data_IF_935540525833
#
_entry.id   IF_935540525833
#
_cell.length_a   1.000
_cell.length_b   1.000
_cell.length_c   1.000
_cell.angle_alpha   90.00
_cell.angle_beta   90.00
_cell.angle_gamma   90.00
#
_symmetry.space_group_name_H-M   'P 1'
#
loop_
_entity.id
_entity.type
_entity.pdbx_description
1 polymer ?
#
# COMPACT_ATOMS: atom_id res chain seq x y z
N UNK A 1 -8.68 21.50 0.18
CA UNK A 1 -9.16 21.24 1.49
C UNK A 1 -9.44 19.70 0.92
N UNK A 2 -9.04 18.32 1.93
CA UNK A 2 -9.24 17.33 2.00
C UNK A 2 -10.47 16.98 2.53
N UNK A 3 -11.03 15.87 1.46
CA UNK A 3 -12.64 15.14 2.08
C UNK A 3 -12.31 14.08 2.85
N UNK A 4 -12.55 14.34 4.39
CA UNK A 4 -12.40 13.37 5.07
C UNK A 4 -13.34 12.14 4.90
N UNK A 5 -14.63 12.57 4.70
CA UNK A 5 -15.33 11.28 4.77
C UNK A 5 -15.38 10.64 3.88
N UNK A 6 -14.85 10.98 3.01
CA UNK A 6 -14.15 9.89 1.77
C UNK A 6 -13.32 8.62 2.24
N UNK A 7 -12.43 9.05 3.52
CA UNK A 7 -11.73 8.15 3.86
C UNK A 7 -12.67 7.33 5.24
N UNK A 8 -13.48 7.65 5.25
CA UNK A 8 -14.96 6.58 6.27
C UNK A 8 -15.72 6.09 5.35
N UNK A 9 -15.83 6.16 4.28
CA UNK A 9 -17.15 5.82 2.91
C UNK A 9 -16.20 4.05 3.07
N UNK A 10 -14.81 3.81 3.35
CA UNK A 10 -14.22 2.78 2.94
C UNK A 10 -14.38 1.84 1.59
N UNK A 11 -14.20 2.38 0.87
CA UNK A 11 -14.60 2.17 -0.82
C UNK A 11 -14.34 0.77 -0.83
N UNK A 12 -15.32 0.10 -2.26
CA UNK A 12 -14.83 -1.15 -3.09
C UNK A 12 -14.23 -0.07 -4.12
N UNK A 13 -13.12 0.11 -4.70
CA UNK A 13 -12.58 -0.12 -6.10
C UNK A 13 -12.17 -1.01 -7.21
N UNK A 14 -12.96 -0.92 -8.32
CA UNK A 14 -13.09 -2.25 -9.23
C UNK A 14 -12.16 -1.45 -10.61
N UNK A 15 -10.68 -2.66 -10.54
CA UNK A 15 -10.02 -2.55 -12.13
C UNK A 15 -10.34 -3.85 -13.08
N UNK A 16 -9.44 -4.15 -13.94
CA UNK A 16 -9.37 -4.96 -14.65
C UNK A 16 -9.10 -6.25 -13.97
N UNK A 17 -7.76 -6.28 -13.37
CA UNK A 17 -7.02 -7.62 -12.46
C UNK A 17 -7.49 -7.34 -11.03
N UNK A 18 -7.43 -6.69 -11.02
CA UNK A 18 -8.13 -6.59 -9.21
C UNK A 18 -9.37 -5.42 -8.86
N UNK A 19 -9.46 -5.81 -7.56
CA UNK A 19 -10.36 -5.06 -6.77
C UNK A 19 -9.77 -4.96 -5.16
N UNK A 20 -10.12 -3.99 -5.32
CA UNK A 20 -10.24 -3.02 -3.41
C UNK A 20 -11.04 -3.13 -2.90
N UNK A 21 -10.89 -4.06 -1.64
CA UNK A 21 -12.49 -3.54 -0.97
C UNK A 21 -11.61 -3.55 0.65
N UNK A 22 -12.82 -3.31 1.69
CA UNK A 22 -12.10 -2.65 3.06
C UNK A 22 -11.48 -4.13 3.55
N UNK A 23 -10.38 -3.99 3.97
CA UNK A 23 -9.68 -5.18 4.66
C UNK A 23 -10.33 -4.98 6.09
N UNK A 24 -11.08 -6.72 6.16
CA UNK A 24 -12.57 -7.37 7.04
C UNK A 24 -11.38 -8.58 7.98
N UNK A 25 -12.11 -9.21 8.80
CA UNK A 25 -12.15 -10.41 8.97
C UNK A 25 -12.12 -11.49 8.10
N UNK A 26 -12.74 -11.34 7.09
CA UNK A 26 -12.96 -12.26 5.98
C UNK A 26 -11.73 -12.84 5.12
N UNK A 27 -10.54 -11.24 5.29
CA UNK A 27 -9.22 -11.65 5.13
C UNK A 27 -8.48 -12.22 5.82
N UNK A 28 -8.38 -12.77 7.46
CA UNK A 28 -7.48 -12.82 8.43
C UNK A 28 -6.36 -14.21 7.95
N UNK A 29 -7.06 -15.04 7.27
CA UNK A 29 -6.53 -16.63 7.24
C UNK A 29 -5.17 -15.91 6.37
N UNK A 30 -5.59 -15.36 5.09
CA UNK A 30 -4.32 -15.05 4.03
C UNK A 30 -3.43 -14.18 4.61
N UNK A 31 -4.01 -12.93 5.01
CA UNK A 31 -3.16 -11.71 5.99
C UNK A 31 -1.99 -12.36 6.46
N UNK A 32 -2.75 -13.14 7.89
CA UNK A 32 -2.10 -14.30 8.65
C UNK A 32 -0.94 -14.94 7.95
N UNK A 33 -0.95 -15.68 6.68
CA UNK A 33 -0.37 -16.09 5.74
C UNK A 33 0.92 -15.47 5.24
N UNK A 34 0.37 -14.20 4.71
CA UNK A 34 1.17 -13.17 4.53
C UNK A 34 1.97 -13.10 5.50
N UNK A 35 1.70 -12.18 6.32
CA UNK A 35 2.39 -11.54 7.57
C UNK A 35 3.77 -12.93 8.19
N UNK A 36 3.39 -14.10 7.61
CA UNK A 36 4.42 -15.22 7.96
C UNK A 36 5.68 -15.33 7.22
N UNK A 37 5.41 -15.13 5.49
CA UNK A 37 6.34 -15.13 4.64
C UNK A 37 7.29 -14.61 4.94
N UNK A 38 8.72 -15.07 4.90
CA UNK A 38 9.95 -14.13 4.92
C UNK A 38 10.49 -13.42 4.00
N UNK A 39 10.59 -13.71 3.08
CA UNK A 39 10.29 -13.02 1.80
C UNK A 39 9.59 -11.59 2.21
N UNK A 40 8.64 -11.59 1.97
CA UNK A 40 7.20 -10.70 2.57
C UNK A 40 8.10 -9.48 3.26
N UNK A 41 8.46 -10.26 4.49
CA UNK A 41 8.74 -9.82 5.95
C UNK A 41 9.65 -8.81 5.53
N UNK A 42 11.19 -9.88 4.90
CA UNK A 42 12.37 -8.85 4.31
C UNK A 42 12.08 -7.64 3.34
N UNK A 43 10.98 -7.87 2.36
CA UNK A 43 10.60 -6.65 1.61
C UNK A 43 9.85 -5.58 1.99
N UNK A 44 9.29 -5.88 3.32
CA UNK A 44 8.81 -4.64 4.25
C UNK A 44 9.41 -4.22 5.58
N UNK A 45 10.53 -5.12 5.86
CA UNK A 45 11.43 -4.97 6.60
C UNK A 45 10.75 -5.29 7.93
N UNK A 46 9.33 -5.80 8.18
CA UNK A 46 8.73 -6.61 9.23
C UNK A 46 9.64 -7.49 9.90
N UNK A 47 10.07 -6.86 10.86
CA UNK A 47 10.98 -8.25 12.09
C UNK A 47 10.35 -8.86 12.36
N UNK A 48 9.07 -8.39 13.08
CA UNK A 48 8.23 -9.33 14.02
C UNK A 48 7.38 -10.37 13.45
N UNK A 49 7.08 -11.39 14.10
CA UNK A 49 5.95 -12.10 13.47
C UNK A 49 5.01 -12.33 14.52
N UNK A 50 3.71 -11.64 13.53
CA UNK A 50 2.46 -11.62 14.47
C UNK A 50 1.99 -12.80 14.54
N UNK A 51 0.94 -13.11 15.76
CA UNK A 51 0.14 -13.75 15.98
C UNK A 51 -1.04 -14.10 15.40
N UNK A 52 -1.83 -15.66 15.59
CA UNK A 52 -3.37 -15.39 14.47
C UNK A 52 -4.40 -14.20 15.17
N UNK A 53 -4.52 -13.99 16.50
CA UNK A 53 -5.26 -13.42 17.56
C UNK A 53 -4.86 -12.21 16.78
N UNK A 54 -3.54 -11.64 16.70
CA UNK A 54 -3.29 -10.61 16.65
C UNK A 54 -4.03 -10.05 14.83
N UNK A 55 -3.38 -11.36 14.01
CA UNK A 55 -4.31 -11.07 13.06
C UNK A 55 -6.10 -10.52 12.74
N UNK A 56 -6.27 -11.34 13.39
CA UNK A 56 -7.75 -11.20 14.08
C UNK A 56 -7.85 -9.78 13.97
N UNK A 57 -7.62 -9.08 15.35
CA UNK A 57 -7.80 -8.18 15.85
C UNK A 57 -7.77 -6.97 14.62
N UNK A 58 -6.13 -7.10 13.95
CA UNK A 58 -5.66 -5.95 13.02
C UNK A 58 -6.66 -6.16 11.82
N UNK A 59 -7.38 -7.43 11.23
CA UNK A 59 -8.44 -7.21 10.18
C UNK A 59 -9.92 -6.79 10.69
N UNK A 60 -10.45 -7.09 11.91
CA UNK A 60 -11.57 -6.67 12.27
C UNK A 60 -11.73 -4.81 12.73
N UNK A 61 -10.62 -4.49 12.57
CA UNK A 61 -10.51 -3.13 13.25
C UNK A 61 -10.16 -2.28 12.76
N UNK A 62 -9.83 -2.47 11.30
CA UNK A 62 -9.52 -1.35 10.55
C UNK A 62 -10.15 -0.51 9.68
N UNK A 63 -10.70 -1.26 9.44
CA UNK A 63 -12.56 -0.51 8.58
C UNK A 63 -13.28 0.17 9.48
N UNK A 64 -12.34 0.46 11.37
CA UNK A 64 -13.17 1.36 11.69
C UNK A 64 -12.82 2.63 12.00
N UNK A 65 -11.21 2.51 11.44
CA UNK A 65 -10.35 3.65 11.56
C UNK A 65 -10.46 4.69 10.72
N UNK A 66 -10.91 6.19 11.20
CA UNK A 66 -11.62 7.11 10.81
C UNK A 66 -10.04 8.03 9.87
N UNK A 67 -8.76 7.62 10.34
CA UNK A 67 -7.67 8.39 10.26
C UNK A 67 -7.31 7.95 8.90
N UNK A 68 -7.41 6.46 8.17
CA UNK A 68 -6.91 5.42 7.59
C UNK A 68 -7.83 5.03 6.63
N UNK A 69 -6.94 4.08 5.43
CA UNK A 69 -7.95 3.57 4.56
C UNK A 69 -6.80 2.48 4.09
N UNK A 70 -7.35 1.20 5.14
CA UNK A 70 -7.00 -0.17 4.24
C UNK A 70 -7.77 -0.79 3.96
N UNK A 71 -7.29 -1.63 2.73
CA UNK A 71 -7.86 -2.23 1.73
C UNK A 71 -7.11 -3.68 1.02
N UNK A 72 -8.17 -4.58 1.61
CA UNK A 72 -7.74 -5.91 0.73
C UNK A 72 -7.42 -5.94 -0.85
N UNK A 73 -6.48 -6.29 -1.23
CA UNK A 73 -6.13 -6.80 -3.22
C UNK A 73 -6.68 -7.95 -3.65
N UNK A 74 -7.86 -7.80 -3.82
CA UNK A 74 -8.62 -9.34 -4.16
C UNK A 74 -8.36 -9.70 -6.02
N UNK A 75 -7.34 -10.51 -6.53
CA UNK A 75 -7.46 -10.73 -7.87
C UNK A 75 -8.36 -10.78 -8.57
N UNK A 76 -8.53 -10.63 -9.89
CA UNK A 76 -10.17 -10.69 -10.39
C UNK A 76 -9.47 -11.57 -11.50
N UNK A 77 -10.28 -12.06 -12.30
CA UNK A 77 -12.16 -12.34 -11.66
C UNK A 77 -11.80 -13.50 -10.89
N UNK A 78 -10.64 -14.08 -10.11
CA UNK A 78 -10.30 -15.42 -9.47
C UNK A 78 -11.26 -15.28 -7.97
N UNK A 79 -11.27 -13.52 -7.47
CA UNK A 79 -11.30 -13.83 -6.34
C UNK A 79 -10.35 -14.26 -5.11
N UNK A 80 -9.30 -13.98 -5.31
CA UNK A 80 -8.18 -14.63 -4.20
C UNK A 80 -7.71 -13.51 -4.09
N UNK A 81 -7.39 -13.31 -2.60
CA UNK A 81 -6.56 -12.29 -1.58
C UNK A 81 -4.60 -12.31 -2.32
N UNK A 82 -5.00 -11.45 -2.90
CA UNK A 82 -3.02 -10.86 -3.05
C UNK A 82 -2.11 -10.39 -2.48
N UNK A 83 -2.84 -9.86 -1.59
CA UNK A 83 -2.13 -8.63 -0.53
C UNK A 83 -2.95 -7.27 0.08
N UNK A 84 -2.64 -6.39 0.47
CA UNK A 84 -3.35 -5.55 1.05
C UNK A 84 -2.21 -4.13 0.97
N UNK A 85 -2.96 -2.90 0.73
CA UNK A 85 -2.79 -1.49 0.75
C UNK A 85 -3.12 -0.59 1.76
N UNK A 86 -2.70 0.10 2.10
CA UNK A 86 -3.26 1.50 2.77
C UNK A 86 -2.71 2.81 2.21
N UNK A 87 -3.71 3.93 2.55
CA UNK A 87 -3.23 5.10 3.18
C UNK A 87 -3.38 5.49 4.86
N UNK A 88 -2.63 5.75 4.98
CA UNK A 88 -2.20 6.24 6.49
C UNK A 88 -0.91 7.65 6.80
N UNK A 89 -0.96 7.94 7.86
CA UNK A 89 0.18 9.24 8.38
C UNK A 89 -0.53 10.41 8.01
N UNK A 90 -2.29 10.73 7.69
CA UNK A 90 -3.01 11.54 7.08
C UNK A 90 -2.77 13.02 7.42
N UNK A 91 -2.09 13.74 7.12
CA UNK A 91 -2.13 15.54 7.16
C UNK A 91 -2.81 16.48 6.64
N UNK A 92 -3.96 16.48 7.14
CA UNK A 92 -4.93 17.70 6.27
C UNK A 92 -4.33 18.86 5.94
N UNK A 93 -3.59 19.42 6.65
CA UNK A 93 -2.82 20.91 6.64
C UNK A 93 -2.16 20.75 5.73
N UNK A 94 -1.63 20.06 5.34
CA UNK A 94 -0.68 19.66 4.41
C UNK A 94 -1.26 19.28 3.29
N UNK A 95 -2.10 18.99 3.14
CA UNK A 95 -3.01 17.51 2.13
C UNK A 95 -2.27 16.57 1.29
N UNK A 96 -1.99 16.08 2.75
CA UNK A 96 -0.74 14.63 2.24
C UNK A 96 -0.92 13.56 3.59
N UNK A 97 -0.60 12.42 2.72
CA UNK A 97 -0.52 11.11 3.57
C UNK A 97 0.38 10.12 2.90
N UNK A 98 0.55 8.91 4.19
CA UNK A 98 1.84 8.00 3.41
C UNK A 98 1.00 7.02 2.68
N UNK A 99 1.55 5.83 1.79
CA UNK A 99 1.05 4.66 1.13
C UNK A 99 2.23 3.75 1.34
N UNK A 100 1.58 2.62 1.64
CA UNK A 100 2.20 1.24 1.61
C UNK A 100 1.31 0.10 1.07
N UNK A 101 2.01 -0.70 0.21
CA UNK A 101 1.58 -2.04 -0.30
C UNK A 101 2.09 -3.06 0.16
N UNK A 102 1.75 -4.50 -0.01
CA UNK A 102 2.30 -5.56 0.44
C UNK A 102 1.49 -6.74 -0.32
N UNK A 103 2.21 -7.30 -1.40
CA UNK A 103 1.66 -8.26 -2.03
C UNK A 103 1.74 -9.62 -1.23
N UNK A 104 0.88 -10.64 -1.33
CA UNK A 104 1.08 -11.41 0.00
C UNK A 104 1.99 -12.90 -0.40
N UNK A 105 2.27 -13.12 -1.70
CA UNK A 105 3.29 -14.36 -1.90
C UNK A 105 4.08 -13.01 -3.36
N UNK A 106 5.68 -13.50 -3.30
CA UNK A 106 6.12 -13.10 -4.37
C UNK A 106 5.71 -13.94 -5.58
N UNK A 107 4.91 -14.75 -5.85
CA UNK A 107 4.38 -15.03 -6.71
C UNK A 107 3.01 -14.36 -7.87
N UNK A 108 2.52 -13.48 -6.52
CA UNK A 108 2.09 -12.17 -7.30
C UNK A 108 2.69 -11.34 -8.06
N UNK A 109 3.83 -11.19 -7.80
CA UNK A 109 4.77 -10.30 -8.06
C UNK A 109 5.12 -10.12 -9.77
N UNK A 110 5.34 -9.57 -10.35
CA UNK A 110 5.09 -9.50 -11.91
C UNK A 110 4.18 -9.31 -12.64
N UNK A 111 3.01 -9.52 -12.11
CA UNK A 111 1.43 -9.51 -13.17
C UNK A 111 1.38 -8.46 -13.06
N UNK A 112 1.71 -7.22 -13.01
CA UNK A 112 1.07 -6.18 -12.76
C UNK A 112 -0.23 -5.68 -12.08
N UNK A 113 -0.57 -6.82 -10.74
CA UNK A 113 -1.49 -6.42 -9.70
C UNK A 113 -1.32 -5.57 -9.00
N UNK A 114 -0.11 -5.56 -8.29
CA UNK A 114 0.70 -4.24 -7.40
C UNK A 114 0.47 -2.41 -8.03
N UNK A 115 0.77 -3.06 -9.25
CA UNK A 115 0.99 -1.57 -10.09
C UNK A 115 -0.80 -1.03 -10.23
N UNK A 116 -1.48 -1.95 -10.07
CA UNK A 116 -2.77 -1.60 -10.47
C UNK A 116 -3.60 -1.22 -9.19
N UNK A 117 -3.07 -1.93 -8.40
CA UNK A 117 -4.17 -1.63 -6.96
C UNK A 117 -3.48 -0.24 -7.02
N UNK A 118 -2.05 -0.09 -7.01
CA UNK A 118 -1.25 1.15 -6.49
C UNK A 118 -2.06 2.66 -7.46
N UNK A 119 -2.61 2.80 -8.38
CA UNK A 119 -3.14 3.19 -9.42
C UNK A 119 -4.19 3.77 -9.01
N UNK A 120 -5.16 2.51 -8.45
CA UNK A 120 -7.08 2.85 -8.45
C UNK A 120 -6.85 3.28 -7.01
N UNK A 121 -6.24 3.09 -6.01
CA UNK A 121 -5.57 4.03 -4.83
C UNK A 121 -5.50 5.67 -5.14
N UNK A 122 -3.98 5.59 -5.70
CA UNK A 122 -3.54 7.20 -6.06
C UNK A 122 -4.83 7.80 -6.84
N UNK A 123 -6.04 7.56 -7.80
CA UNK A 123 -7.21 7.85 -8.45
C UNK A 123 -8.43 8.30 -7.16
N UNK A 124 -8.45 7.23 -6.13
CA UNK A 124 -9.35 7.99 -4.99
C UNK A 124 -8.82 8.42 -4.55
N UNK A 125 -7.51 8.90 -3.92
CA UNK A 125 -6.68 9.52 -2.87
C UNK A 125 -6.96 10.83 -3.82
N UNK A 126 -6.33 11.14 -4.76
CA UNK A 126 -6.73 12.65 -5.27
C UNK A 126 -8.01 13.31 -5.96
N UNK A 127 -8.86 11.97 -6.43
CA UNK A 127 -10.19 12.56 -6.75
C UNK A 127 -11.14 12.33 -5.39
N UNK A 128 -11.86 11.86 -4.56
CA UNK A 128 -11.96 11.92 -4.04
C UNK A 128 -11.40 12.29 -2.18
N UNK A 129 -10.82 11.45 -1.97
CA UNK A 129 -9.85 12.09 -0.75
C UNK A 129 -9.83 13.60 -1.05
N UNK A 130 -9.12 13.97 -1.68
CA UNK A 130 -8.27 14.88 -2.41
C UNK A 130 -6.98 15.86 -1.68
N UNK A 131 -6.25 14.77 -1.95
CA UNK A 131 -5.22 14.88 -0.89
C UNK A 131 -4.07 15.93 -2.21
N UNK A 132 -3.18 16.72 -2.03
CA UNK A 132 -1.63 17.42 -2.92
C UNK A 132 -0.74 16.28 -2.99
N UNK A 133 -0.38 15.55 -2.09
CA UNK A 133 0.43 14.17 -2.16
C UNK A 133 0.73 13.41 -1.74
N UNK A 134 0.95 12.22 -1.97
CA UNK A 134 1.41 10.96 -1.56
C UNK A 134 2.47 10.58 -1.29
N UNK A 135 2.87 10.08 -0.48
CA UNK A 135 4.51 9.38 -0.08
C UNK A 135 4.35 8.30 0.44
N UNK A 136 5.57 7.51 0.06
CA UNK A 136 6.23 6.15 0.69
C UNK A 136 7.31 6.30 0.85
N UNK A 137 8.40 5.19 2.05
CA UNK A 137 9.30 4.27 1.30
C UNK A 137 9.41 2.93 1.00
N UNK A 138 11.02 3.01 0.85
CA UNK A 138 10.82 1.61 0.12
C UNK A 138 12.74 1.02 0.10
N UNK A 139 12.66 -0.11 0.34
CA UNK A 139 14.08 -0.46 1.09
C UNK A 139 14.57 -0.18 -0.55
N UNK A 140 16.10 0.23 -0.61
CA UNK A 140 16.77 0.27 -2.10
C UNK A 140 17.05 -1.13 -2.49
N UNK A 141 17.34 -2.28 -1.64
CA UNK A 141 16.87 -3.65 -2.95
C UNK A 141 15.78 -4.30 -3.64
N UNK A 142 14.40 -3.57 -3.16
CA UNK A 142 13.21 -3.63 -3.36
C UNK A 142 12.89 -3.03 -5.15
N UNK A 143 13.84 -3.51 -5.54
CA UNK A 143 13.98 -2.98 -7.40
C UNK A 143 12.36 -3.13 -8.21
N UNK A 144 11.60 -4.20 -7.60
CA UNK A 144 10.29 -4.22 -8.50
C UNK A 144 9.22 -3.21 -7.69
N UNK A 145 9.40 -2.97 -6.47
CA UNK A 145 8.73 -1.98 -5.69
C UNK A 145 8.41 -0.75 -6.31
N UNK A 146 9.96 -0.22 -6.50
CA UNK A 146 10.58 1.19 -6.99
C UNK A 146 10.11 0.95 -8.33
N UNK A 147 10.05 0.36 -9.25
CA UNK A 147 9.68 0.41 -10.23
C UNK A 147 8.01 0.67 -11.05
N UNK A 148 7.18 0.12 -10.14
CA UNK A 148 6.19 -0.21 -10.00
C UNK A 148 5.89 1.47 -9.79
N UNK A 149 6.18 1.78 -8.27
CA UNK A 149 5.89 3.32 -8.00
C UNK A 149 6.67 4.05 -9.17
N UNK A 150 7.55 3.99 -9.74
CA UNK A 150 8.16 5.04 -10.83
C UNK A 150 7.13 5.02 -11.79
N UNK A 151 6.21 4.08 -11.91
CA UNK A 151 5.15 3.77 -13.49
C UNK A 151 4.09 4.22 -12.90
N UNK A 152 3.56 4.70 -11.54
CA UNK A 152 2.77 5.37 -10.81
C UNK A 152 2.68 6.85 -11.02
N UNK A 153 4.19 7.34 -11.10
CA UNK A 153 4.23 8.79 -11.11
C UNK A 153 4.95 9.02 -9.81
N UNK A 154 5.52 8.54 -8.81
CA UNK A 154 6.02 8.28 -7.61
C UNK A 154 7.53 8.89 -8.29
N UNK A 155 8.69 10.03 -8.10
CA UNK A 155 9.58 9.87 -7.99
C UNK A 155 10.42 9.82 -6.50
N UNK A 156 11.87 9.96 -6.34
CA UNK A 156 12.76 9.54 -5.76
C UNK A 156 12.86 11.18 -5.36
N UNK A 157 12.82 11.17 -3.60
CA UNK A 157 12.74 12.59 -2.97
C UNK A 157 14.13 12.70 -2.14
N UNK A 158 14.22 11.63 -1.29
CA UNK A 158 15.56 11.39 -0.84
C UNK A 158 15.97 9.66 -0.62
N UNK A 159 17.55 9.59 0.32
CA UNK A 159 17.31 8.51 0.62
C UNK A 159 17.67 8.36 2.12
N UNK A 160 17.36 7.76 2.98
CA UNK A 160 17.84 7.36 4.47
C UNK A 160 18.56 6.04 4.54
N UNK A 161 20.06 6.29 4.85
CA UNK A 161 21.05 5.73 5.04
C UNK A 161 21.01 4.77 6.62
N UNK A 162 21.07 3.11 5.79
CA UNK A 162 21.36 2.13 7.34
C UNK A 162 19.80 2.34 7.68
N UNK A 163 18.98 2.67 6.75
CA UNK A 163 17.68 2.13 7.92
C UNK A 163 16.74 1.25 8.13
N UNK A 164 17.11 0.05 7.63
CA UNK A 164 17.02 -1.12 8.12
C UNK A 164 18.21 -2.01 8.33
N UNK A 165 18.05 -3.03 9.56
CA UNK A 165 19.27 -3.94 9.89
C UNK A 165 18.30 -5.37 9.61
N UNK A 166 18.64 -6.23 8.42
CA UNK A 166 18.28 -7.36 8.35
C UNK A 166 19.45 -8.35 8.22
N UNK A 167 19.51 -9.42 9.44
CA UNK A 167 20.34 -10.47 9.62
C UNK A 167 21.74 -10.15 8.93
N UNK A 168 21.96 -9.01 10.04
CA UNK A 168 23.43 -8.10 10.08
C UNK A 168 23.74 -7.26 9.20
N UNK A 169 23.01 -7.48 8.05
CA UNK A 169 23.07 -6.49 7.15
C UNK A 169 22.53 -5.08 6.94
N UNK A 170 23.02 -3.78 7.22
CA UNK A 170 22.45 -2.33 6.76
C UNK A 170 21.48 -2.28 5.55
N UNK A 171 20.68 -1.77 5.51
CA UNK A 171 20.16 -1.34 4.40
C UNK A 171 19.49 0.22 4.06
N UNK A 172 19.89 0.91 2.91
CA UNK A 172 18.73 2.00 2.61
C UNK A 172 17.73 1.84 2.34
N UNK A 173 16.72 3.14 2.67
CA UNK A 173 15.14 3.45 2.58
C UNK A 173 15.66 4.33 1.27
N UNK A 174 14.74 4.55 0.52
CA UNK A 174 14.46 5.36 -0.47
C UNK A 174 13.27 6.21 -0.53
N UNK A 175 12.95 7.56 0.51
CA UNK A 175 11.97 8.75 0.52
C UNK A 175 11.53 8.74 -1.18
N UNK A 176 9.80 8.37 -1.44
CA UNK A 176 9.50 8.69 -2.83
C UNK A 176 7.88 9.61 -2.68
N UNK A 177 7.68 10.45 -3.72
CA UNK A 177 6.68 10.94 -3.61
C UNK A 177 6.07 11.15 -5.04
N UNK A 178 4.21 11.21 -4.97
CA UNK A 178 4.25 11.25 -6.36
C UNK A 178 2.68 13.05 -6.11
N UNK A 179 2.59 14.24 -6.67
CA UNK A 179 1.71 14.73 -6.96
C UNK A 179 0.81 14.58 -7.89
N UNK A 180 -0.40 14.85 -7.28
CA UNK A 180 -2.16 14.83 -7.96
C UNK A 180 -1.42 15.43 -9.20
N UNK A 181 -0.63 16.10 -9.98
CA UNK A 181 -0.24 16.78 -11.45
C UNK A 181 0.91 15.85 -12.34
N UNK A 182 1.35 15.31 -11.23
CA UNK A 182 2.41 14.48 -11.64
C UNK A 182 1.69 12.70 -12.13
N UNK A 183 0.57 12.42 -11.15
CA UNK A 183 0.04 11.34 -11.50
C UNK A 183 -0.90 11.05 -12.38
N UNK A 184 -1.36 12.36 -12.99
CA UNK A 184 -2.63 12.77 -14.21
C UNK A 184 -1.68 12.47 -15.06
N UNK A 185 -0.14 13.10 -15.29
CA UNK A 185 0.14 13.06 -16.45
C UNK A 185 0.61 11.50 -16.79
N UNK A 186 1.09 11.06 -16.20
CA UNK A 186 1.47 9.26 -16.03
C UNK A 186 0.51 8.82 -16.70
N UNK A 187 -0.94 8.77 -15.98
CA UNK A 187 -2.09 8.08 -16.24
C UNK A 187 -2.47 8.64 -17.54
N UNK A 188 -2.21 9.65 -18.17
CA UNK A 188 -2.59 10.30 -19.58
C UNK A 188 -3.86 10.68 -19.32
N UNK A 189 -4.40 11.37 -18.14
CA UNK A 189 -5.40 11.69 -17.77
C UNK A 189 -5.42 13.51 -17.71
#
# INVERSE_FOLDING_TARGET
MIDLSALREKPTLTGERVRLVPLSEEHVDDFYASAQDDEIRRLTGTHRRIGYEEAVEWCATRSDRPDRLDLAIIAHPEGRFVGELALMDLDPDNETASYRISLSAIEFTGQGLGREATRLLLEYAFDRVRLHRVWLEVYAFNMRAIAVYRSCGFAVEGRLRDALLWEGRRHDALVMGVLENDFRKTAGL
#
